data_IF_137207862073
#
_entry.id   IF_137207862073
#
_cell.length_a   1.000
_cell.length_b   1.000
_cell.length_c   1.000
_cell.angle_alpha   90.00
_cell.angle_beta   90.00
_cell.angle_gamma   90.00
#
_symmetry.space_group_name_H-M   'P 1'
#
loop_
_entity.id
_entity.type
_entity.pdbx_description
1 polymer ?
#
# COMPACT_ATOMS: atom_id res chain seq x y z
N UNK A 1 23.08 -15.40 17.01
CA UNK A 1 21.96 -15.68 17.99
C UNK A 1 20.84 -14.71 17.44
N UNK A 2 19.37 -15.52 16.95
CA UNK A 2 18.97 -15.02 16.27
C UNK A 2 17.52 -13.58 17.41
N UNK A 3 17.72 -12.49 16.47
CA UNK A 3 16.93 -11.30 17.16
C UNK A 3 15.29 -11.74 16.92
N UNK A 4 14.70 -11.98 17.74
CA UNK A 4 12.72 -12.04 17.07
C UNK A 4 12.56 -10.66 17.13
N UNK A 5 12.01 -10.92 15.65
CA UNK A 5 11.03 -9.83 15.13
C UNK A 5 10.50 -8.59 16.18
N UNK A 6 9.96 -8.79 17.08
CA UNK A 6 9.11 -7.84 17.99
C UNK A 6 10.03 -7.40 18.89
N UNK A 7 11.97 -7.42 18.91
CA UNK A 7 12.64 -6.79 19.88
C UNK A 7 12.93 -5.71 19.06
N UNK A 8 13.31 -4.75 20.58
CA UNK A 8 14.36 -4.16 19.56
C UNK A 8 16.06 -4.44 20.09
N UNK A 9 16.52 -2.82 19.73
CA UNK A 9 18.45 -3.42 19.67
C UNK A 9 19.05 -3.86 20.79
N UNK A 10 17.85 -3.38 21.92
CA UNK A 10 18.67 -4.05 23.37
C UNK A 10 17.94 -5.20 23.59
N UNK A 11 17.58 -6.19 22.93
CA UNK A 11 16.85 -7.26 23.08
C UNK A 11 15.38 -7.64 23.70
N UNK A 12 15.36 -5.91 24.35
CA UNK A 12 13.56 -5.85 24.93
C UNK A 12 12.65 -5.82 23.96
N UNK A 13 11.47 -6.36 24.94
CA UNK A 13 10.25 -6.47 23.83
C UNK A 13 9.94 -5.02 23.65
N UNK A 14 9.98 -4.64 22.27
CA UNK A 14 9.02 -3.82 21.54
C UNK A 14 7.77 -3.73 21.16
N UNK A 15 6.44 -3.42 21.85
CA UNK A 15 5.42 -3.45 22.14
C UNK A 15 4.66 -2.98 20.82
N UNK A 16 5.39 -1.85 20.36
CA UNK A 16 4.74 -1.97 18.85
C UNK A 16 5.02 -2.90 17.96
N UNK A 17 6.35 -3.10 17.31
CA UNK A 17 6.45 -4.26 16.61
C UNK A 17 5.83 -5.71 17.13
N UNK A 18 5.46 -5.79 18.74
CA UNK A 18 4.61 -7.12 18.82
C UNK A 18 3.20 -6.88 18.18
N UNK A 19 2.19 -6.06 18.54
CA UNK A 19 1.22 -5.28 18.18
C UNK A 19 0.91 -5.61 16.47
N UNK A 20 2.04 -5.01 15.70
CA UNK A 20 1.70 -4.64 14.00
C UNK A 20 2.32 -6.53 13.99
N UNK A 21 3.29 -6.79 14.36
CA UNK A 21 3.76 -8.65 14.22
C UNK A 21 2.17 -9.25 14.34
N UNK A 22 1.83 -9.27 15.47
CA UNK A 22 0.60 -10.16 15.58
C UNK A 22 -0.86 -9.97 14.08
N UNK A 23 -0.68 -8.65 14.20
CA UNK A 23 -1.82 -8.00 13.09
C UNK A 23 -1.88 -8.51 11.72
N UNK A 24 -0.12 -8.52 11.38
CA UNK A 24 -0.05 -8.85 9.72
C UNK A 24 -0.57 -10.14 9.45
N UNK A 25 -0.50 -11.74 10.58
CA UNK A 25 -1.34 -12.75 10.61
C UNK A 25 -2.93 -12.88 10.63
N UNK A 26 -3.65 -11.55 10.95
CA UNK A 26 -4.94 -11.38 10.75
C UNK A 26 -5.43 -11.52 9.39
N UNK A 27 -5.07 -11.15 8.36
CA UNK A 27 -5.71 -10.99 6.90
C UNK A 27 -5.19 -12.62 6.42
N UNK A 28 -4.19 -13.21 6.63
CA UNK A 28 -3.59 -14.85 6.05
C UNK A 28 -4.96 -15.60 7.28
N UNK A 29 -4.78 -15.93 8.32
CA UNK A 29 -5.86 -16.57 8.89
C UNK A 29 -7.28 -16.40 8.92
N UNK A 30 -7.73 -15.48 8.36
CA UNK A 30 -9.07 -15.00 7.99
C UNK A 30 -9.47 -15.87 6.69
N UNK A 31 -8.35 -15.85 5.74
CA UNK A 31 -8.54 -16.73 4.32
C UNK A 31 -8.65 -17.71 4.38
N UNK A 32 -7.52 -18.07 5.55
CA UNK A 32 -7.68 -19.67 5.57
C UNK A 32 -8.58 -20.42 6.22
N UNK A 33 -9.13 -19.72 7.08
CA UNK A 33 -10.19 -20.09 7.96
C UNK A 33 -11.87 -19.76 6.74
N UNK A 34 -11.65 -19.01 6.58
CA UNK A 34 -12.86 -18.89 5.37
C UNK A 34 -12.73 -20.02 4.15
N UNK A 35 -11.36 -20.35 3.84
CA UNK A 35 -11.18 -21.36 2.73
C UNK A 35 -11.57 -22.60 3.56
N UNK A 36 -11.02 -23.05 4.95
CA UNK A 36 -11.45 -24.47 5.52
C UNK A 36 -12.88 -24.67 5.60
N UNK A 37 -14.07 -23.29 5.91
CA UNK A 37 -14.99 -23.57 6.33
C UNK A 37 -15.89 -23.42 5.57
N UNK A 38 -15.53 -23.40 4.12
CA UNK A 38 -16.20 -22.82 2.69
C UNK A 38 -16.60 -21.86 2.23
N UNK A 39 -16.69 -20.25 3.14
CA UNK A 39 -17.22 -19.44 3.30
C UNK A 39 -16.53 -18.43 2.50
N UNK A 40 -15.78 -18.91 0.91
CA UNK A 40 -15.09 -18.07 0.02
C UNK A 40 -15.62 -18.14 -1.65
N UNK A 41 -17.11 -19.01 -1.23
CA UNK A 41 -18.08 -18.92 -2.04
C UNK A 41 -18.09 -20.15 -3.09
N UNK A 42 -18.02 -20.35 -4.57
CA UNK A 42 -18.32 -20.76 -5.18
C UNK A 42 -16.42 -21.54 -5.97
N UNK A 43 -15.95 -20.79 -5.80
CA UNK A 43 -14.62 -20.44 -6.33
C UNK A 43 -13.56 -20.51 -5.51
N UNK A 44 -13.18 -20.96 -4.51
CA UNK A 44 -13.12 -20.75 -2.84
C UNK A 44 -11.56 -20.38 -3.10
N UNK A 45 -11.16 -21.31 -4.06
CA UNK A 45 -9.01 -21.18 -4.18
C UNK A 45 -9.13 -19.74 -5.31
N UNK A 46 -10.06 -19.73 -6.00
CA UNK A 46 -9.53 -18.22 -7.07
C UNK A 46 -10.09 -17.26 -5.75
N UNK A 47 -11.13 -16.81 -4.91
CA UNK A 47 -11.22 -15.55 -4.16
C UNK A 47 -10.01 -16.03 -2.90
N UNK A 48 -9.64 -16.98 -2.69
CA UNK A 48 -8.56 -16.39 -1.92
C UNK A 48 -6.98 -16.45 -2.41
N UNK A 49 -6.99 -16.52 -3.70
CA UNK A 49 -5.62 -15.74 -4.89
C UNK A 49 -5.82 -14.31 -4.78
N UNK A 50 -7.34 -14.17 -5.00
CA UNK A 50 -7.93 -12.45 -4.85
C UNK A 50 -7.41 -11.88 -3.29
N UNK A 51 -8.03 -12.55 -2.95
CA UNK A 51 -7.68 -11.72 -1.18
C UNK A 51 -6.71 -11.56 -0.80
N UNK A 52 -5.07 -12.76 -1.20
CA UNK A 52 -3.89 -12.41 -0.70
C UNK A 52 -3.50 -11.17 -1.26
N UNK A 53 -3.72 -11.60 -2.71
CA UNK A 53 -3.10 -10.90 -3.39
C UNK A 53 -3.27 -8.92 -2.97
N UNK A 54 -4.78 -8.84 -3.19
CA UNK A 54 -5.02 -7.60 -2.51
C UNK A 54 -4.32 -6.97 -1.01
N UNK A 55 -4.13 -7.85 -0.20
CA UNK A 55 -3.38 -7.73 1.22
C UNK A 55 -2.32 -7.34 0.49
N UNK A 56 -1.74 -8.52 -0.32
CA UNK A 56 -0.10 -7.66 -0.67
C UNK A 56 -0.05 -6.18 -0.69
N UNK A 57 -0.65 -5.60 -2.01
CA UNK A 57 -1.02 -4.36 -2.26
C UNK A 57 -0.97 -3.57 -1.10
N UNK A 58 -2.37 -3.65 0.09
CA UNK A 58 -2.30 -3.04 0.88
C UNK A 58 -1.17 -2.92 1.73
N UNK A 59 -0.65 -4.07 2.13
CA UNK A 59 0.62 -4.55 2.91
C UNK A 59 1.72 -3.29 2.60
N UNK A 60 1.89 -3.53 1.32
CA UNK A 60 2.97 -2.46 0.30
C UNK A 60 2.52 -1.36 0.14
N UNK A 61 1.51 -0.65 0.89
CA UNK A 61 1.04 0.78 0.58
C UNK A 61 1.31 1.27 2.19
N UNK A 62 0.84 0.13 2.49
CA UNK A 62 1.01 0.54 4.40
C UNK A 62 2.41 0.57 4.85
N UNK A 63 3.35 -0.01 4.28
CA UNK A 63 4.73 0.16 4.11
C UNK A 63 5.40 1.65 3.30
N UNK A 64 5.06 1.72 2.02
CA UNK A 64 5.01 2.99 2.02
C UNK A 64 4.24 4.04 2.82
N UNK A 65 3.79 4.69 3.44
CA UNK A 65 2.45 5.05 4.31
C UNK A 65 3.48 5.36 5.40
N UNK A 66 4.23 4.29 6.21
CA UNK A 66 4.98 4.51 7.69
C UNK A 66 5.77 5.93 7.17
N UNK A 67 6.60 6.28 6.14
CA UNK A 67 7.12 7.26 5.93
C UNK A 67 6.57 8.72 6.18
N UNK A 68 5.28 9.16 5.44
CA UNK A 68 4.34 9.98 5.75
C UNK A 68 3.96 9.86 6.85
N UNK A 69 3.16 8.95 7.50
CA UNK A 69 2.64 9.41 8.79
C UNK A 69 3.72 9.35 10.02
N UNK A 70 4.80 8.78 10.14
CA UNK A 70 5.83 9.02 10.84
C UNK A 70 5.88 10.66 10.91
N UNK A 71 5.88 11.59 9.91
CA UNK A 71 5.79 12.72 9.54
C UNK A 71 4.54 13.44 10.12
N UNK A 72 3.79 13.49 9.41
CA UNK A 72 2.31 13.75 9.93
C UNK A 72 1.56 13.67 11.02
N UNK A 73 1.89 12.50 11.60
CA UNK A 73 1.59 12.20 13.54
C UNK A 73 2.47 12.52 14.11
N UNK A 74 3.96 12.93 13.89
CA UNK A 74 4.62 13.03 14.33
C UNK A 74 5.03 12.00 15.39
N UNK A 75 5.00 10.81 15.25
CA UNK A 75 5.54 9.61 15.83
C UNK A 75 6.60 8.94 15.37
N UNK A 76 8.17 8.81 15.31
CA UNK A 76 9.19 8.50 15.33
C UNK A 76 9.23 7.10 14.95
N UNK A 77 8.61 6.58 16.43
CA UNK A 77 8.62 4.98 16.23
C UNK A 77 7.71 4.22 15.57
N UNK A 78 7.60 4.74 14.99
CA UNK A 78 6.62 4.12 13.41
C UNK A 78 7.77 3.52 12.32
N UNK A 79 8.66 3.79 11.95
CA UNK A 79 9.26 3.55 11.25
C UNK A 79 9.95 2.23 11.80
N UNK A 80 10.08 1.92 13.20
CA UNK A 80 10.73 0.36 13.51
C UNK A 80 9.84 -0.79 13.03
N UNK A 81 8.62 -0.51 12.48
CA UNK A 81 8.05 -1.63 11.57
C UNK A 81 7.62 -1.52 9.72
N UNK A 82 8.11 -0.77 9.28
CA UNK A 82 8.06 -0.37 8.08
C UNK A 82 8.93 -1.86 7.72
N UNK A 83 9.73 -2.02 7.89
CA UNK A 83 10.76 -3.51 7.22
C UNK A 83 9.88 -4.66 7.12
N UNK A 84 9.09 -4.93 8.55
CA UNK A 84 8.86 -6.29 9.08
C UNK A 84 7.51 -5.64 8.12
N UNK A 85 6.17 -4.60 7.96
CA UNK A 85 5.27 -4.82 7.45
C UNK A 85 5.64 -4.70 5.87
N UNK A 86 6.86 -4.24 4.87
CA UNK A 86 7.22 -4.69 3.67
C UNK A 86 7.70 -5.57 3.80
N UNK A 87 7.94 -6.78 4.33
CA UNK A 87 8.62 -8.51 4.43
C UNK A 87 7.08 -9.25 4.38
N UNK A 88 5.90 -8.87 5.21
CA UNK A 88 4.70 -9.41 4.92
C UNK A 88 4.52 -9.18 3.63
N UNK A 89 4.07 -7.20 3.04
CA UNK A 89 3.50 -7.32 1.91
C UNK A 89 4.39 -8.96 0.67
N UNK A 90 5.67 -8.92 1.06
CA UNK A 90 6.23 -9.94 0.02
C UNK A 90 5.56 -11.26 0.55
N UNK A 91 5.46 -11.67 1.57
CA UNK A 91 5.10 -13.12 1.92
C UNK A 91 3.77 -13.26 1.42
N UNK A 92 2.67 -12.15 1.35
CA UNK A 92 1.41 -12.59 0.77
C UNK A 92 1.16 -12.18 -0.81
N UNK A 93 2.78 -11.46 -1.17
CA UNK A 93 2.22 -12.01 -2.72
C UNK A 93 2.85 -13.32 -2.95
N UNK A 94 3.95 -14.03 -2.61
CA UNK A 94 4.61 -15.14 -2.71
C UNK A 94 3.02 -15.92 -2.71
N UNK A 95 2.62 -15.74 -1.09
CA UNK A 95 1.20 -16.74 -1.06
C UNK A 95 0.31 -16.71 -1.93
N UNK A 96 -0.09 -15.97 -2.78
CA UNK A 96 -1.19 -15.26 -3.84
C UNK A 96 -0.64 -16.09 -4.64
N UNK A 97 1.10 -15.99 -5.13
CA UNK A 97 1.87 -16.67 -6.52
C UNK A 97 1.39 -18.15 -5.94
N UNK A 98 1.99 -18.42 -4.96
CA UNK A 98 1.60 -19.60 -4.27
C UNK A 98 0.25 -20.96 -4.89
N UNK A 99 -0.82 -20.08 -4.42
CA UNK A 99 -2.08 -20.35 -4.76
C UNK A 99 -2.33 -20.58 -6.00
N UNK A 100 -2.20 -19.54 -6.99
CA UNK A 100 -2.10 -19.56 -8.23
C UNK A 100 -1.12 -20.97 -9.51
N UNK A 101 -0.19 -20.93 -8.43
CA UNK A 101 0.66 -22.57 -8.84
C UNK A 101 -0.08 -23.43 -8.79
N UNK A 102 -0.72 -23.63 -7.17
CA UNK A 102 -1.66 -24.96 -6.97
C UNK A 102 -2.78 -24.86 -8.28
N UNK A 103 -3.70 -23.76 -8.16
CA UNK A 103 -4.66 -23.17 -8.94
C UNK A 103 -4.29 -24.21 -10.57
N UNK A 104 -2.89 -24.06 -10.78
CA UNK A 104 -2.72 -24.48 -12.28
C UNK A 104 -1.97 -25.79 -11.90
N UNK A 105 -2.20 -26.51 -10.99
CA UNK A 105 -1.50 -27.54 -10.81
C UNK A 105 -0.24 -28.01 -11.04
N UNK A 106 0.57 -26.71 -10.27
CA UNK A 106 1.89 -26.87 -10.88
C UNK A 106 2.84 -27.49 -12.07
N UNK A 107 2.03 -26.96 -12.89
CA UNK A 107 2.52 -27.29 -14.67
C UNK A 107 3.13 -26.03 -14.70
N UNK A 108 4.25 -25.94 -14.67
CA UNK A 108 5.53 -25.09 -14.22
C UNK A 108 5.62 -24.13 -16.50
N UNK A 109 5.63 -24.90 -17.26
CA UNK A 109 5.29 -24.42 -18.38
C UNK A 109 4.28 -24.17 -19.01
N UNK A 110 2.96 -24.51 -18.79
CA UNK A 110 1.95 -23.47 -18.63
C UNK A 110 2.12 -22.28 -17.34
N UNK A 111 2.34 -22.26 -16.11
CA UNK A 111 2.30 -21.10 -15.90
C UNK A 111 3.45 -20.25 -16.32
N UNK A 112 4.52 -20.45 -16.89
CA UNK A 112 5.59 -20.33 -17.53
C UNK A 112 4.92 -19.27 -18.94
N UNK A 113 3.94 -20.36 -19.70
CA UNK A 113 3.58 -19.58 -20.86
C UNK A 113 2.31 -18.98 -20.63
N UNK A 114 1.67 -18.93 -19.68
CA UNK A 114 0.32 -18.11 -18.98
C UNK A 114 1.28 -16.57 -19.06
N UNK A 115 2.27 -16.53 -17.87
CA UNK A 115 3.08 -15.11 -17.94
C UNK A 115 3.72 -14.26 -18.71
N UNK A 116 4.17 -15.48 -19.57
CA UNK A 116 4.85 -14.65 -21.32
C UNK A 116 3.89 -13.81 -22.17
N UNK A 117 2.42 -14.78 -22.27
CA UNK A 117 1.27 -14.38 -23.01
C UNK A 117 0.33 -13.21 -22.50
N UNK A 118 0.32 -13.56 -21.60
CA UNK A 118 -0.52 -12.76 -20.91
C UNK A 118 0.07 -11.31 -20.22
N UNK A 119 -0.17 -10.42 -20.48
CA UNK A 119 0.57 -9.09 -19.84
C UNK A 119 0.07 -8.79 -18.73
N UNK A 120 -1.28 -9.09 -18.15
CA UNK A 120 -1.27 -8.47 -16.82
C UNK A 120 -0.71 -9.46 -15.63
N UNK A 121 -0.29 -10.71 -15.78
CA UNK A 121 0.44 -11.51 -15.17
C UNK A 121 2.04 -11.49 -15.44
N UNK A 122 2.77 -10.87 -16.85
CA UNK A 122 3.54 -10.71 -16.66
C UNK A 122 4.02 -9.64 -15.76
N UNK A 123 2.73 -8.37 -15.56
CA UNK A 123 3.16 -6.87 -15.06
C UNK A 123 3.16 -7.66 -13.38
N UNK A 124 2.30 -8.53 -12.79
CA UNK A 124 2.17 -8.92 -11.61
C UNK A 124 3.65 -9.71 -11.33
N UNK A 125 3.80 -10.27 -12.72
CA UNK A 125 5.30 -11.27 -11.65
C UNK A 125 6.70 -10.04 -11.74
N UNK A 126 6.69 -9.08 -12.85
CA UNK A 126 7.99 -8.38 -12.35
C UNK A 126 7.44 -7.62 -11.02
N UNK A 127 6.57 -7.05 -11.00
CA UNK A 127 6.01 -6.74 -9.32
C UNK A 127 6.80 -7.63 -8.03
N UNK A 128 6.39 -8.80 -7.99
CA UNK A 128 6.18 -9.90 -7.94
C UNK A 128 8.23 -9.90 -7.44
N UNK A 129 8.79 -10.11 -8.55
CA UNK A 129 10.41 -10.37 -8.73
C UNK A 129 11.08 -8.88 -8.05
N UNK A 130 10.67 -8.04 -8.30
CA UNK A 130 10.63 -6.85 -7.73
C UNK A 130 10.91 -6.90 -5.94
N UNK A 131 9.80 -7.28 -5.46
CA UNK A 131 9.34 -7.59 -4.03
C UNK A 131 10.55 -8.69 -3.49
N UNK A 132 10.42 -9.16 -4.43
CA UNK A 132 11.81 -10.20 -3.82
C UNK A 132 13.09 -10.12 -3.64
N UNK A 133 13.52 -8.97 -4.71
CA UNK A 133 14.79 -8.63 -4.50
C UNK A 133 14.51 -7.44 -3.63
N UNK A 134 13.90 -6.80 -3.19
CA UNK A 134 13.38 -5.89 -1.61
C UNK A 134 13.47 -7.11 -0.27
N UNK A 135 12.64 -8.05 -0.32
CA UNK A 135 12.71 -9.01 0.56
C UNK A 135 14.23 -9.32 0.83
N UNK A 136 15.31 -9.95 0.21
CA UNK A 136 16.06 -10.84 0.09
C UNK A 136 16.96 -9.66 0.63
N UNK A 137 17.05 -8.18 0.27
CA UNK A 137 17.65 -7.35 0.28
C UNK A 137 17.29 -7.02 1.84
N UNK A 138 16.50 -7.12 2.81
CA UNK A 138 15.86 -6.90 3.67
C UNK A 138 16.39 -7.03 5.26
N UNK A 139 17.67 -7.95 5.01
CA UNK A 139 18.56 -7.90 6.32
C UNK A 139 19.27 -7.46 6.44
N UNK A 140 19.41 -7.18 8.06
CA UNK A 140 21.00 -6.22 8.52
C UNK A 140 22.13 -6.56 7.93
N UNK A 141 22.68 -7.74 7.47
CA UNK A 141 23.64 -8.40 6.79
C UNK A 141 23.80 -7.83 5.54
N UNK A 142 22.52 -7.55 4.17
CA UNK A 142 22.66 -7.29 3.09
C UNK A 142 22.25 -5.61 3.13
N UNK A 143 21.89 -5.60 4.02
CA UNK A 143 22.24 -3.59 4.43
C UNK A 143 23.79 -3.13 4.56
N UNK A 144 24.67 -4.10 5.63
CA UNK A 144 25.82 -3.82 5.63
C UNK A 144 26.72 -3.97 4.16
N UNK A 145 26.60 -4.98 3.69
CA UNK A 145 27.25 -5.38 2.53
C UNK A 145 26.92 -4.61 1.43
N UNK A 146 25.69 -4.44 1.30
CA UNK A 146 25.44 -3.15 -0.52
C UNK A 146 25.85 -1.59 0.83
N UNK A 147 26.15 -1.59 1.37
CA UNK A 147 26.03 -0.47 1.99
C UNK A 147 24.70 0.44 2.09
N UNK A 148 24.05 2.05 2.50
CA UNK A 148 23.37 2.70 2.83
C UNK A 148 23.03 3.47 1.93
N UNK A 149 24.27 3.45 0.87
CA UNK A 149 23.62 4.63 -0.66
C UNK A 149 22.77 3.81 -1.56
N UNK A 150 23.75 2.51 -1.92
CA UNK A 150 22.95 1.23 -3.36
C UNK A 150 21.61 0.61 -2.60
N UNK A 151 21.83 0.00 -1.06
CA UNK A 151 20.86 -0.36 -0.29
C UNK A 151 19.38 0.92 -0.33
N UNK A 152 19.66 2.39 -0.21
CA UNK A 152 18.22 2.74 -0.39
C UNK A 152 17.98 3.14 -2.25
N UNK A 153 18.96 3.05 -2.83
CA UNK A 153 19.00 3.33 -4.00
C UNK A 153 18.04 1.95 -4.53
N UNK A 154 18.47 0.70 -4.01
CA UNK A 154 17.47 -0.39 -4.53
C UNK A 154 16.09 -0.49 -3.91
N UNK A 155 15.78 0.20 -2.86
CA UNK A 155 14.77 0.18 -2.05
C UNK A 155 13.55 1.24 -2.47
N UNK A 156 14.18 2.39 -3.89
CA UNK A 156 13.28 3.25 -4.15
C UNK A 156 12.75 2.24 -5.40
N UNK A 157 12.94 0.63 -5.73
CA UNK A 157 12.03 0.21 -6.71
C UNK A 157 10.50 -0.18 -5.84
N UNK A 158 10.45 0.14 -4.89
CA UNK A 158 8.92 -0.25 -4.31
C UNK A 158 8.52 0.75 -4.64
N UNK A 159 8.64 1.90 -5.81
CA UNK A 159 7.61 2.82 -5.90
C UNK A 159 7.11 2.19 -7.29
N UNK A 160 8.15 1.70 -8.08
CA UNK A 160 7.66 0.88 -9.47
C UNK A 160 6.75 -0.38 -9.13
N UNK A 161 7.02 -0.91 -8.27
CA UNK A 161 6.18 -1.91 -7.97
C UNK A 161 4.98 -1.67 -7.19
N UNK A 162 4.83 -0.46 -6.89
CA UNK A 162 3.39 0.02 -6.27
C UNK A 162 2.10 0.35 -7.48
N UNK A 163 3.35 1.25 -8.68
CA UNK A 163 2.54 1.08 -9.63
C UNK A 163 2.35 -0.35 -10.85
N UNK A 164 3.41 -0.99 -10.85
CA UNK A 164 2.90 -2.30 -11.46
C UNK A 164 2.00 -3.23 -10.59
N UNK A 165 1.95 -2.94 -9.07
CA UNK A 165 0.79 -3.93 -8.52
C UNK A 165 -0.43 -2.99 -8.63
N UNK A 166 -0.62 -1.69 -8.66
CA UNK A 166 -2.17 -1.05 -9.48
C UNK A 166 -2.55 -1.68 -10.55
N UNK A 167 -1.18 -1.10 -11.48
CA UNK A 167 -1.99 -1.85 -12.94
C UNK A 167 -2.32 -3.17 -13.36
N UNK A 168 -1.61 -4.29 -12.47
CA UNK A 168 -1.86 -5.56 -12.39
C UNK A 168 -3.44 -5.75 -11.96
N UNK A 169 -3.88 -5.45 -10.60
CA UNK A 169 -5.12 -5.32 -9.95
C UNK A 169 -6.11 -4.54 -11.00
N UNK A 170 -5.96 -3.53 -11.95
CA UNK A 170 -6.95 -2.81 -12.60
C UNK A 170 -7.04 -3.91 -13.93
N UNK A 171 -6.28 -4.42 -14.57
CA UNK A 171 -6.37 -5.57 -15.73
C UNK A 171 -7.17 -6.94 -14.48
N UNK A 172 -6.85 -7.48 -13.78
CA UNK A 172 -7.73 -8.31 -12.63
C UNK A 172 -8.66 -8.78 -12.43
N UNK A 173 -9.33 -6.83 -12.35
CA UNK A 173 -10.96 -6.32 -11.43
C UNK A 173 -11.97 -6.47 -12.80
N UNK A 174 -11.14 -6.62 -14.06
CA UNK A 174 -12.53 -6.48 -14.96
C UNK A 174 -13.39 -5.43 -14.97
N UNK A 175 -14.46 -5.48 -14.55
CA UNK A 175 -15.69 -4.51 -14.31
C UNK A 175 -15.96 -4.19 -13.04
N UNK A 176 -15.38 -4.62 -12.03
CA UNK A 176 -15.63 -3.65 -10.85
C UNK A 176 -13.93 -2.82 -10.19
N UNK A 177 -13.76 -1.74 -10.78
CA UNK A 177 -13.01 -0.89 -10.84
C UNK A 177 -12.78 0.22 -9.56
N UNK A 178 -13.64 -0.45 -8.49
CA UNK A 178 -13.91 0.57 -7.47
C UNK A 178 -13.00 0.55 -6.56
N UNK A 179 -12.39 -1.00 -6.22
CA UNK A 179 -10.77 -1.12 -4.80
C UNK A 179 -9.78 -0.37 -5.78
N UNK A 180 -9.73 -0.58 -6.85
CA UNK A 180 -8.49 -0.64 -7.80
C UNK A 180 -8.22 1.11 -8.38
N UNK A 181 -9.17 1.91 -8.31
CA UNK A 181 -9.28 3.41 -8.47
C UNK A 181 -8.96 4.16 -7.32
N UNK A 182 -9.33 3.89 -6.43
CA UNK A 182 -9.30 3.91 -4.77
C UNK A 182 -7.32 3.45 -4.12
N UNK A 183 -6.87 2.28 -4.96
CA UNK A 183 -5.06 2.13 -4.82
C UNK A 183 -4.89 3.15 -5.37
N UNK A 184 -5.19 3.30 -6.86
CA UNK A 184 -4.42 4.05 -7.91
C UNK A 184 -4.15 5.80 -7.14
N UNK A 185 -5.52 5.92 -6.30
CA UNK A 185 -5.94 7.17 -5.87
C UNK A 185 -4.51 7.61 -4.74
N UNK A 186 -4.71 6.59 -3.54
CA UNK A 186 -3.52 6.63 -2.76
C UNK A 186 -2.53 6.43 -3.17
N UNK A 187 -1.83 5.69 -4.16
CA UNK A 187 -0.65 5.32 -4.84
C UNK A 187 -0.25 6.90 -5.05
N UNK A 188 -0.83 7.63 -5.81
CA UNK A 188 -1.04 9.60 -6.00
C UNK A 188 -0.59 10.14 -5.02
N UNK A 189 -1.37 10.03 -4.28
CA UNK A 189 -0.97 10.54 -2.83
C UNK A 189 0.15 10.28 -2.16
N UNK A 190 0.93 9.12 -1.92
CA UNK A 190 1.78 9.28 -1.45
C UNK A 190 2.92 9.03 -1.80
N UNK A 191 2.86 9.41 -3.45
CA UNK A 191 4.12 9.44 -4.46
C UNK A 191 4.21 11.33 -4.81
N UNK A 192 2.74 12.09 -4.59
CA UNK A 192 2.90 13.15 -4.93
C UNK A 192 3.37 13.81 -3.38
N UNK A 193 3.16 13.29 -1.99
CA UNK A 193 3.82 14.06 -0.63
C UNK A 193 5.25 13.50 -0.94
N UNK A 194 5.73 12.49 -1.15
CA UNK A 194 7.25 12.25 -1.28
C UNK A 194 7.85 13.56 -2.51
N UNK A 195 7.06 13.88 -3.42
CA UNK A 195 7.51 14.59 -3.88
C UNK A 195 7.65 15.91 -3.73
N UNK A 196 6.51 16.41 -3.26
CA UNK A 196 6.27 17.82 -1.94
C UNK A 196 7.33 17.89 -1.33
N UNK A 197 7.51 17.14 -0.57
CA UNK A 197 8.86 16.85 0.51
C UNK A 197 9.94 17.36 0.35
N UNK A 198 10.51 16.77 -0.77
CA UNK A 198 11.99 17.36 -1.86
C UNK A 198 11.38 18.69 -2.13
N UNK A 199 10.61 19.35 -2.63
CA UNK A 199 10.36 20.58 -2.86
C UNK A 199 10.22 21.73 -1.79
N UNK A 200 9.06 21.20 -1.42
CA UNK A 200 8.92 22.33 -0.38
C UNK A 200 9.06 22.21 1.23
N UNK A 201 9.60 20.92 1.23
CA UNK A 201 9.85 20.80 2.60
C UNK A 201 10.58 20.83 4.06
N UNK A 202 9.58 21.76 4.83
CA UNK A 202 10.63 22.67 5.76
C UNK A 202 10.90 21.60 7.03
N UNK A 203 12.02 21.68 7.37
CA UNK A 203 12.86 21.13 8.67
C UNK A 203 12.27 19.26 8.92
N UNK A 204 12.23 18.80 7.12
CA UNK A 204 12.03 17.62 7.45
C UNK A 204 10.74 17.26 7.30
N UNK A 205 9.70 18.10 7.22
CA UNK A 205 8.08 17.85 7.70
C UNK A 205 7.38 18.98 6.73
N UNK A 206 6.13 18.51 5.85
CA UNK A 206 5.36 19.39 5.21
C UNK A 206 4.38 20.31 5.80
N UNK A 207 4.21 21.79 5.63
CA UNK A 207 3.15 22.26 6.39
C UNK A 207 1.27 22.09 5.51
N UNK A 208 1.18 21.59 7.28
CA UNK A 208 -0.02 21.06 6.56
C UNK A 208 -1.37 21.32 5.93
N UNK A 209 -1.22 22.66 5.44
CA UNK A 209 -1.97 22.77 4.52
C UNK A 209 -1.20 22.38 2.83
N UNK A 210 -0.43 22.15 2.13
CA UNK A 210 -0.02 21.36 1.30
C UNK A 210 -0.38 20.16 1.75
N UNK A 211 -0.27 19.50 3.02
CA UNK A 211 -1.05 18.54 2.88
C UNK A 211 -2.32 18.08 2.29
N UNK A 212 -3.22 19.07 2.62
CA UNK A 212 -4.30 19.27 2.37
C UNK A 212 -4.81 19.47 1.02
N UNK A 213 -3.99 20.43 0.03
CA UNK A 213 -3.80 20.47 -0.61
C UNK A 213 -3.48 19.23 -1.60
N UNK A 214 -2.89 18.25 -1.52
CA UNK A 214 -2.36 16.86 -1.55
C UNK A 214 -3.35 16.13 -1.65
N UNK A 215 -4.53 16.41 -0.37
CA UNK A 215 -5.64 15.10 -0.32
C UNK A 215 -6.79 15.28 -1.29
N UNK A 216 -6.75 17.15 -1.39
CA UNK A 216 -7.88 17.50 -2.56
C UNK A 216 -7.19 16.75 -4.03
N UNK A 217 -6.13 17.15 -4.56
CA UNK A 217 -5.59 16.78 -5.70
C UNK A 217 -5.49 15.40 -6.10
N UNK A 218 -5.42 14.34 -4.87
CA UNK A 218 -5.47 12.85 -4.97
C UNK A 218 -7.31 12.93 -5.19
N UNK A 219 -7.87 13.43 -4.50
CA UNK A 219 -9.48 12.83 -5.22
C UNK A 219 -9.82 13.13 -6.41
N UNK A 220 -8.98 14.51 -6.79
CA UNK A 220 -9.37 15.00 -8.07
C UNK A 220 -8.89 14.26 -9.04
N UNK A 221 -7.82 13.61 -9.13
CA UNK A 221 -7.16 12.95 -10.04
C UNK A 221 -7.88 11.37 -9.74
N UNK A 222 -8.37 11.06 -8.89
CA UNK A 222 -8.80 9.78 -8.63
C UNK A 222 -10.65 9.93 -9.75
N UNK A 223 -11.26 10.63 -9.29
CA UNK A 223 -12.40 11.64 -9.77
C UNK A 223 -12.20 11.55 -11.40
N UNK A 224 -11.02 12.09 -12.19
CA UNK A 224 -10.75 12.09 -13.09
C UNK A 224 -9.93 10.72 -14.25
N UNK A 225 -9.53 10.35 -13.29
CA UNK A 225 -8.94 8.80 -13.67
C UNK A 225 -9.95 7.94 -13.99
N UNK A 226 -10.73 7.83 -13.25
CA UNK A 226 -12.22 6.61 -13.10
C UNK A 226 -12.79 7.57 -14.35
N UNK A 227 -13.15 8.65 -14.33
CA UNK A 227 -13.85 8.81 -15.76
C UNK A 227 -13.23 8.82 -16.92
N UNK A 228 -12.01 9.45 -17.01
CA UNK A 228 -11.28 8.55 -18.46
C UNK A 228 -11.37 7.31 -18.56
N UNK A 229 -11.20 5.89 -17.73
CA UNK A 229 -11.39 4.85 -17.85
C UNK A 229 -12.45 4.18 -18.18
N UNK A 230 -13.86 5.36 -17.75
CA UNK A 230 -15.00 4.51 -18.04
C UNK A 230 -15.40 5.44 -19.69
N UNK A 231 -14.39 6.34 -19.65
CA UNK A 231 -14.53 6.93 -21.54
C UNK A 231 -13.85 5.91 -22.55
N UNK A 232 -12.97 5.55 -22.18
CA UNK A 232 -11.47 4.62 -22.65
C UNK A 232 -12.59 3.60 -23.35
N UNK A 233 -12.69 2.55 -21.99
CA UNK A 233 -13.56 1.22 -21.42
C UNK A 233 -14.65 0.99 -22.20
N UNK A 234 -15.60 1.76 -21.74
CA UNK A 234 -17.03 1.77 -22.27
C UNK A 234 -17.88 2.82 -22.89
N UNK A 235 -17.35 3.75 -23.23
CA UNK A 235 -17.58 4.88 -24.37
C UNK A 235 -18.66 5.77 -23.52
N UNK A 236 -18.73 5.94 -21.55
CA UNK A 236 -19.51 6.43 -21.13
C UNK A 236 -18.81 8.16 -21.24
N UNK A 237 -19.94 9.56 -20.94
CA UNK A 237 -19.07 10.56 -21.69
C UNK A 237 -18.86 10.65 -19.86
N UNK A 238 -17.84 11.77 -19.62
CA UNK A 238 -16.70 11.68 -18.48
C UNK A 238 -17.46 12.73 -17.93
N UNK A 239 -18.51 13.48 -17.98
CA UNK A 239 -19.14 14.47 -17.33
C UNK A 239 -20.14 13.28 -16.47
N UNK A 240 -20.78 12.66 -17.55
CA UNK A 240 -21.88 11.76 -16.14
C UNK A 240 -21.21 10.79 -15.20
N UNK A 241 -20.17 10.39 -15.16
CA UNK A 241 -19.07 9.57 -14.03
C UNK A 241 -18.74 10.88 -13.28
N UNK A 242 -18.09 11.84 -13.37
CA UNK A 242 -18.25 13.16 -12.46
C UNK A 242 -19.65 13.51 -11.41
N UNK A 243 -20.36 13.56 -12.43
CA UNK A 243 -21.72 13.63 -11.77
C UNK A 243 -22.15 12.65 -10.91
N UNK A 244 -21.99 11.71 -11.34
CA UNK A 244 -22.20 10.45 -10.18
C UNK A 244 -21.48 10.81 -8.79
N UNK A 245 -19.70 11.29 -9.16
CA UNK A 245 -19.10 11.12 -8.09
C UNK A 245 -19.49 12.44 -7.36
N UNK A 246 -20.43 13.54 -7.78
CA UNK A 246 -21.04 14.23 -6.83
C UNK A 246 -22.25 13.79 -6.22
N UNK A 247 -22.50 12.62 -6.44
CA UNK A 247 -23.77 12.26 -5.90
C UNK A 247 -23.67 10.97 -5.23
N UNK A 248 -24.18 11.12 -4.28
CA UNK A 248 -24.46 9.94 -2.76
C UNK A 248 -25.47 8.42 -3.00
N UNK A 249 -26.13 9.06 -4.20
CA UNK A 249 -27.27 8.07 -4.85
C UNK A 249 -26.57 6.85 -5.45
N UNK A 250 -25.41 6.93 -6.07
CA UNK A 250 -24.80 6.46 -6.72
C UNK A 250 -23.65 5.15 -5.58
N UNK A 251 -24.21 5.59 -4.35
CA UNK A 251 -23.05 5.43 -3.57
C UNK A 251 -21.49 6.08 -3.37
N UNK A 252 -21.26 5.52 -2.10
CA UNK A 252 -19.67 6.20 -1.49
C UNK A 252 -18.83 5.67 -2.97
N UNK A 253 -18.64 6.59 -3.93
CA UNK A 253 -17.38 7.07 -5.22
C UNK A 253 -16.09 6.80 -4.55
N UNK A 254 -15.11 6.20 -5.60
CA UNK A 254 -13.39 6.31 -5.18
C UNK A 254 -13.02 7.17 -4.75
N UNK A 255 -13.30 8.32 -5.52
CA UNK A 255 -12.63 9.65 -4.85
C UNK A 255 -12.76 10.11 -3.71
N UNK A 256 -14.02 9.91 -3.42
CA UNK A 256 -14.76 10.00 -1.78
C UNK A 256 -14.20 9.45 -0.72
N UNK A 257 -13.62 8.51 -1.12
CA UNK A 257 -13.25 7.30 -0.26
C UNK A 257 -11.91 7.51 -0.11
N UNK A 258 -11.00 8.17 -1.44
CA UNK A 258 -9.58 8.98 -1.28
C UNK A 258 -9.77 10.17 -0.20
N UNK A 259 -10.62 10.49 -0.36
CA UNK A 259 -10.79 11.80 -0.12
C UNK A 259 -10.85 11.50 1.62
N UNK A 260 -11.48 11.27 2.14
CA UNK A 260 -12.01 10.67 3.41
C UNK A 260 -10.61 10.33 3.88
N UNK A 261 -10.01 9.22 3.48
CA UNK A 261 -8.86 8.76 4.33
C UNK A 261 -7.64 9.71 4.49
N UNK A 262 -7.69 10.46 2.89
CA UNK A 262 -6.06 11.27 3.30
C UNK A 262 -6.10 12.68 4.57
N UNK A 263 -7.61 13.24 4.06
CA UNK A 263 -8.11 13.96 5.00
C UNK A 263 -8.48 13.89 6.42
N UNK A 264 -8.77 12.53 6.64
CA UNK A 264 -8.89 11.93 8.13
C UNK A 264 -7.25 11.98 8.59
N UNK A 265 -6.23 11.55 7.91
CA UNK A 265 -4.81 11.93 7.70
C UNK A 265 -4.39 13.16 8.27
N UNK A 266 -5.10 14.13 7.46
CA UNK A 266 -4.55 15.53 7.81
C UNK A 266 -5.30 16.09 9.02
N UNK A 267 -6.22 15.94 9.32
CA UNK A 267 -7.07 16.04 10.51
C UNK A 267 -6.33 16.07 11.89
N UNK A 268 -5.37 14.44 12.01
CA UNK A 268 -5.35 13.87 13.03
C UNK A 268 -3.45 14.48 12.86
N UNK A 269 -3.12 14.72 11.40
CA UNK A 269 -2.09 15.45 11.93
C UNK A 269 -1.90 16.74 12.56
N UNK A 270 -2.93 17.88 12.37
CA UNK A 270 -3.06 19.01 12.52
C UNK A 270 -3.53 18.85 13.89
N UNK A 271 -4.62 17.76 14.23
CA UNK A 271 -4.57 17.63 16.05
C UNK A 271 -3.55 17.23 16.83
N UNK A 272 -2.45 16.66 16.39
CA UNK A 272 -1.68 16.44 17.13
C UNK A 272 -0.47 17.56 17.03
N UNK A 273 -0.50 18.48 15.75
CA UNK A 273 0.44 19.69 15.76
C UNK A 273 0.09 20.38 17.02
N UNK A 274 -1.16 20.68 17.30
CA UNK A 274 -2.19 21.72 18.21
C UNK A 274 -1.08 20.82 20.18
N UNK A 275 -1.72 19.63 19.84
CA UNK A 275 -1.22 18.99 21.21
C UNK A 275 0.28 18.90 21.48
N UNK A 276 1.04 19.02 20.51
CA UNK A 276 2.31 19.17 20.46
C UNK A 276 2.57 20.36 21.02
N UNK A 277 2.35 21.72 20.55
CA UNK A 277 2.58 23.32 20.62
C UNK A 277 2.29 23.25 22.07
N UNK A 278 1.12 23.25 22.26
CA UNK A 278 0.22 23.59 24.10
C UNK A 278 0.85 22.74 25.10
N UNK A 279 2.12 21.43 24.30
CA UNK A 279 2.85 21.06 25.87
C UNK A 279 4.24 21.65 25.82
N UNK A 280 4.48 21.89 25.01
CA UNK A 280 5.72 23.26 24.95
C UNK A 280 5.10 24.18 25.57
N UNK A 281 4.55 24.92 25.28
CA UNK A 281 4.25 26.42 25.72
C UNK A 281 3.85 25.56 27.05
N UNK A 282 3.54 24.69 27.65
CA UNK A 282 3.27 24.54 29.14
C UNK A 282 4.50 24.31 29.79
N UNK A 283 5.69 23.23 29.04
CA UNK A 283 7.12 23.09 30.04
C UNK A 283 7.81 24.16 29.38
N UNK A 284 7.77 25.60 29.00
CA UNK A 284 8.39 27.09 29.10
C UNK A 284 9.67 26.46 27.76
N UNK A 285 9.35 26.01 27.01
CA UNK A 285 10.33 25.75 25.81
C UNK A 285 9.68 26.90 24.90
N UNK A 286 9.98 27.63 24.73
CA UNK A 286 9.69 29.05 23.59
C UNK A 286 10.57 28.52 22.42
#
# INVERSE_FOLDING_TARGET
>A
MLTYPWNDQSRRLDRLKLVVFLMLFLPGSRVAVAYAFDLLGARPLNEAIHQLGLWAIRLTFIALAVTPLRQILQWPRLIRVRRMIGVAAFVYAMLHFGLYAVDQVFDIAKIASEIALRIYLTIGFAALLGLTALAATSTDGMFRWLGGRNWRCLHRLVYLIGVLAVIHYCFQSKLDLREPTIMAGLLFWLLAYRLAMQVVGVRGRLPIAWVGALSLAAAIVTACGEAAYFRIALGIGPIRVLDADLSLATGIRPAVVVLAIVLALTAAGAARSLVVTSRKQRLGFA
#
